data_IF_281139294220
#
_entry.id   IF_281139294220
#
_cell.length_a   1.000
_cell.length_b   1.000
_cell.length_c   1.000
_cell.angle_alpha   90.00
_cell.angle_beta   90.00
_cell.angle_gamma   90.00
#
_symmetry.space_group_name_H-M   'P 1'
#
loop_
_entity.id
_entity.type
_entity.pdbx_description
1 polymer ?
#
# COMPACT_ATOMS: atom_id res chain seq x y z
N UNK A 1 -24.79 12.93 8.37
CA UNK A 1 -24.72 11.85 7.31
C UNK A 1 -23.30 11.88 6.47
N UNK A 2 -22.19 12.86 6.51
CA UNK A 2 -20.95 12.61 6.10
C UNK A 2 -20.05 11.87 7.14
N UNK A 3 -20.16 11.03 8.41
CA UNK A 3 -19.41 10.73 9.06
C UNK A 3 -19.69 9.06 7.94
N UNK A 4 -20.62 8.25 7.99
CA UNK A 4 -20.49 6.88 7.47
C UNK A 4 -19.99 6.40 6.23
N UNK A 5 -19.66 7.21 4.87
CA UNK A 5 -19.18 7.36 4.68
C UNK A 5 -16.94 7.30 4.66
N UNK A 6 -16.95 7.93 5.67
CA UNK A 6 -15.27 8.08 6.24
C UNK A 6 -15.22 6.64 6.77
N UNK A 7 -16.04 6.55 7.59
CA UNK A 7 -15.67 5.25 8.59
C UNK A 7 -15.54 3.76 7.50
N UNK A 8 -16.32 3.95 6.38
CA UNK A 8 -16.49 2.69 5.30
C UNK A 8 -14.86 3.00 4.30
N UNK A 9 -14.49 4.01 4.36
CA UNK A 9 -13.48 4.45 3.89
C UNK A 9 -11.85 3.82 4.81
N UNK A 10 -12.23 4.21 5.79
CA UNK A 10 -10.88 3.40 6.50
C UNK A 10 -11.20 1.83 6.96
N UNK A 11 -12.50 1.49 6.95
CA UNK A 11 -12.87 0.22 6.99
C UNK A 11 -12.55 -0.69 5.73
N UNK A 12 -12.26 -0.05 4.14
CA UNK A 12 -12.06 -0.72 3.24
C UNK A 12 -10.75 -0.64 3.44
N UNK A 13 -9.90 0.81 3.63
CA UNK A 13 -7.91 0.57 3.98
C UNK A 13 -7.78 -0.51 4.41
N UNK A 14 -8.68 -0.97 5.78
CA UNK A 14 -8.01 -1.53 7.21
C UNK A 14 -7.95 -3.14 5.98
N UNK A 15 -9.45 -3.28 5.77
CA UNK A 15 -9.68 -4.86 5.16
C UNK A 15 -8.53 -4.74 3.79
N UNK A 16 -8.04 -4.07 2.81
CA UNK A 16 -7.69 -3.86 1.60
C UNK A 16 -5.45 -4.43 2.94
N UNK A 17 -5.51 -4.21 3.53
CA UNK A 17 -4.47 -4.38 4.36
C UNK A 17 -4.47 -6.06 4.68
N UNK A 18 -5.23 -5.92 5.81
CA UNK A 18 -5.68 -7.37 6.56
C UNK A 18 -5.71 -8.74 5.26
N UNK A 19 -6.14 -8.47 3.82
CA UNK A 19 -6.16 -9.37 2.72
C UNK A 19 -4.61 -9.33 2.20
N UNK A 20 -4.49 -8.10 1.97
CA UNK A 20 -2.74 -8.59 1.73
C UNK A 20 -2.09 -9.38 2.43
N UNK A 21 -1.81 -8.94 4.14
CA UNK A 21 -1.39 -10.24 5.02
C UNK A 21 -1.78 -11.24 4.48
N UNK A 22 -3.18 -11.76 4.25
CA UNK A 22 -3.31 -12.96 3.78
C UNK A 22 -3.27 -13.51 2.85
N UNK A 23 -2.57 -12.75 2.26
CA UNK A 23 -2.14 -13.42 0.54
C UNK A 23 -0.70 -13.55 1.04
N UNK A 24 -0.17 -13.04 1.61
CA UNK A 24 1.27 -12.96 2.35
C UNK A 24 1.51 -14.63 3.31
N UNK A 25 0.74 -14.66 4.33
CA UNK A 25 0.32 -15.84 4.69
C UNK A 25 0.16 -17.30 3.78
N UNK A 26 -1.03 -16.82 3.17
CA UNK A 26 -1.28 -17.99 1.72
C UNK A 26 0.04 -18.46 1.33
N UNK A 27 0.85 -17.26 0.54
CA UNK A 27 1.99 -17.30 -0.40
C UNK A 27 3.00 -18.89 0.50
N UNK A 28 2.75 -18.97 2.16
CA UNK A 28 3.93 -19.79 2.08
C UNK A 28 2.83 -21.14 2.67
N UNK A 29 1.60 -20.82 2.94
CA UNK A 29 1.11 -22.23 2.80
C UNK A 29 0.43 -22.64 2.15
N UNK A 30 0.25 -22.12 1.04
CA UNK A 30 -0.03 -22.90 0.07
C UNK A 30 0.87 -22.65 -1.18
N UNK A 31 2.38 -22.95 -0.92
CA UNK A 31 3.45 -23.34 -1.65
C UNK A 31 3.73 -24.39 -2.33
N UNK A 32 2.60 -25.43 -2.05
CA UNK A 32 3.20 -26.59 -2.63
C UNK A 32 2.73 -26.81 -4.63
N UNK A 33 1.62 -25.45 -4.76
CA UNK A 33 0.65 -25.58 -5.71
C UNK A 33 1.14 -24.39 -6.43
N UNK A 34 1.81 -24.69 -7.88
CA UNK A 34 2.05 -23.37 -8.74
C UNK A 34 1.07 -22.88 -9.14
N UNK A 35 -0.55 -23.15 -9.54
CA UNK A 35 -1.33 -22.31 -10.19
C UNK A 35 -2.01 -21.71 -8.66
N UNK A 36 -2.23 -22.56 -7.67
CA UNK A 36 -2.79 -22.03 -6.45
C UNK A 36 -2.10 -20.35 -6.44
N UNK A 37 -0.45 -20.48 -6.44
CA UNK A 37 0.37 -19.61 -5.72
C UNK A 37 0.17 -18.24 -6.88
N UNK A 38 -0.02 -18.69 -8.54
CA UNK A 38 -0.50 -17.72 -9.11
C UNK A 38 -1.34 -17.31 -8.97
N UNK A 39 -2.65 -17.74 -8.62
CA UNK A 39 -3.88 -16.68 -8.25
C UNK A 39 -3.94 -16.15 -7.10
N UNK A 40 -3.00 -16.39 -5.93
CA UNK A 40 -2.41 -15.48 -5.29
C UNK A 40 -1.82 -14.40 -5.42
N UNK A 41 -1.13 -14.29 -6.11
CA UNK A 41 0.10 -13.45 -6.91
C UNK A 41 -0.61 -12.66 -7.70
N UNK A 42 -1.65 -13.09 -8.38
CA UNK A 42 -2.44 -11.82 -8.91
C UNK A 42 -3.57 -11.15 -8.03
N UNK A 43 -4.15 -12.18 -7.10
CA UNK A 43 -4.75 -11.44 -6.27
C UNK A 43 -4.48 -10.37 -5.39
N UNK A 44 -3.34 -10.61 -4.90
CA UNK A 44 -2.75 -9.86 -4.01
C UNK A 44 -1.76 -8.33 -4.50
N UNK A 45 -1.41 -8.76 -6.46
CA UNK A 45 -1.08 -7.49 -7.37
C UNK A 45 -2.06 -6.55 -7.49
N UNK A 46 -3.13 -7.24 -7.85
CA UNK A 46 -4.72 -6.18 -8.00
C UNK A 46 -5.04 -5.80 -6.44
N UNK A 47 -5.15 -5.98 -5.39
CA UNK A 47 -5.21 -5.78 -4.10
C UNK A 47 -4.08 -4.27 -3.78
N UNK A 48 -2.73 -4.35 -4.08
CA UNK A 48 -1.89 -3.54 -3.95
C UNK A 48 -1.82 -2.08 -4.74
N UNK A 49 -2.78 -2.65 -6.14
CA UNK A 49 -2.72 -1.44 -7.06
C UNK A 49 -3.81 -0.96 -6.69
N UNK A 50 -4.96 -1.55 -6.01
CA UNK A 50 -6.14 -1.11 -5.43
C UNK A 50 -5.75 -0.02 -4.28
N UNK A 51 -4.68 -0.62 -3.55
CA UNK A 51 -4.44 0.24 -2.49
C UNK A 51 -4.14 1.65 -2.74
N UNK A 52 -3.09 1.73 -3.69
CA UNK A 52 -2.49 3.07 -4.02
C UNK A 52 -3.69 3.48 -4.88
N UNK A 53 -4.54 3.16 -5.85
CA UNK A 53 -5.45 4.09 -6.34
C UNK A 53 -6.45 4.83 -5.04
N UNK A 54 -6.86 3.89 -4.14
CA UNK A 54 -8.04 4.36 -3.26
C UNK A 54 -7.08 5.69 -2.40
N UNK A 55 -5.61 5.20 -2.06
CA UNK A 55 -4.62 6.18 -1.17
C UNK A 55 -4.59 7.73 -2.30
N UNK A 56 -4.56 7.60 -3.64
CA UNK A 56 -4.37 8.91 -4.81
C UNK A 56 -6.22 9.38 -4.29
N UNK A 57 -7.01 8.86 -4.88
CA UNK A 57 -8.31 8.56 -4.82
C UNK A 57 -8.89 9.77 -3.38
N UNK A 58 -8.16 9.25 -1.83
CA UNK A 58 -8.75 9.63 -1.25
C UNK A 58 -7.82 10.61 -0.53
N UNK A 59 -6.58 11.64 -0.91
CA UNK A 59 -5.99 12.33 -1.19
C UNK A 59 -6.58 13.33 -2.03
N UNK A 60 -7.18 12.97 -3.43
CA UNK A 60 -7.80 14.10 -4.68
C UNK A 60 -8.78 15.12 -3.60
N UNK A 61 -9.84 13.98 -2.96
CA UNK A 61 -10.65 14.30 -2.14
C UNK A 61 -10.38 15.64 -1.34
N UNK A 62 -9.54 15.62 -0.52
CA UNK A 62 -9.36 16.57 0.09
C UNK A 62 -8.98 17.95 -0.14
N UNK A 63 -9.88 18.43 1.17
CA UNK A 63 -9.73 19.99 0.73
C UNK A 63 -8.77 20.90 0.48
N UNK A 64 -7.31 20.48 0.83
CA UNK A 64 -5.82 21.11 1.77
C UNK A 64 -5.72 20.72 -0.58
N UNK A 65 -6.33 19.74 -1.20
CA UNK A 65 -6.05 19.27 -2.23
C UNK A 65 -6.56 20.71 -3.21
N UNK A 66 -7.81 20.74 -2.98
CA UNK A 66 -8.64 21.59 -4.06
C UNK A 66 -8.52 23.27 -3.48
N UNK A 67 -7.47 23.33 -2.41
CA UNK A 67 -7.05 25.05 -2.40
C UNK A 67 -5.96 25.43 -2.28
N UNK A 68 -4.95 23.82 -3.65
CA UNK A 68 -3.64 24.48 -4.24
C UNK A 68 -2.75 24.44 -3.62
N UNK A 69 -2.79 23.62 -2.58
CA UNK A 69 -1.55 23.64 -1.25
C UNK A 69 -0.69 22.22 -1.17
N UNK A 70 -0.71 21.80 -2.69
CA UNK A 70 0.10 20.98 -3.24
C UNK A 70 1.38 20.59 -2.71
N UNK A 71 1.63 21.55 -2.56
CA UNK A 71 3.34 21.14 -2.19
C UNK A 71 3.26 20.80 -0.56
N UNK A 72 2.40 21.65 0.74
CA UNK A 72 2.51 20.78 2.22
C UNK A 72 2.02 19.21 1.74
N UNK A 73 1.13 18.67 1.04
CA UNK A 73 0.30 17.59 0.80
C UNK A 73 1.16 16.47 -0.01
N UNK A 74 2.17 16.93 -0.83
CA UNK A 74 2.83 16.25 -1.19
C UNK A 74 4.07 15.99 -0.85
N UNK A 75 4.30 16.52 0.34
CA UNK A 75 5.81 16.74 2.07
C UNK A 75 5.47 15.17 2.26
N UNK A 76 3.95 15.61 3.09
CA UNK A 76 3.39 14.68 4.05
C UNK A 76 2.64 12.80 3.05
N UNK A 77 2.63 13.37 2.25
CA UNK A 77 1.68 11.68 1.78
C UNK A 77 2.91 11.11 1.01
N UNK A 78 3.79 11.99 0.39
CA UNK A 78 4.67 11.00 -0.88
C UNK A 78 5.65 10.21 0.14
N UNK A 79 5.62 9.78 0.66
CA UNK A 79 6.36 9.17 1.31
C UNK A 79 5.50 7.19 1.65
N UNK A 80 4.46 8.03 1.76
CA UNK A 80 3.64 6.63 1.58
C UNK A 80 2.95 6.21 0.13
N UNK A 81 3.26 7.19 -0.82
CA UNK A 81 2.96 6.74 -2.13
C UNK A 81 4.63 5.98 -2.89
N UNK A 82 5.29 6.35 -2.38
CA UNK A 82 6.59 5.91 -2.76
C UNK A 82 6.83 4.39 -1.79
N UNK A 83 6.16 4.40 -0.85
CA UNK A 83 6.65 2.99 0.27
C UNK A 83 5.76 1.96 -0.61
N UNK A 84 4.48 2.74 -0.66
CA UNK A 84 3.63 1.20 -1.54
C UNK A 84 3.90 1.14 -2.90
N UNK A 85 4.13 2.16 -4.01
CA UNK A 85 5.16 1.55 -5.34
C UNK A 85 6.31 0.87 -5.21
N UNK A 86 7.16 1.36 -4.20
CA UNK A 86 8.48 0.54 -3.91
C UNK A 86 8.25 -1.32 -3.36
N UNK A 87 6.84 -1.61 -2.34
CA UNK A 87 6.63 -2.57 -1.91
C UNK A 87 5.70 -3.71 -3.50
N UNK A 88 4.87 -2.48 -4.37
CA UNK A 88 4.14 -3.29 -5.62
C UNK A 88 5.84 -4.12 -6.44
N UNK A 89 6.71 -3.35 -6.72
CA UNK A 89 8.16 -3.85 -7.21
C UNK A 89 8.38 -4.95 -6.95
N UNK A 90 9.34 -4.87 -5.55
CA UNK A 90 9.06 -5.65 -5.02
C UNK A 90 8.53 -7.10 -4.53
N UNK A 91 7.33 -6.86 -4.52
CA UNK A 91 6.31 -8.54 -4.61
C UNK A 91 6.23 -8.74 -6.21
N UNK A 92 6.38 -7.75 -7.36
CA UNK A 92 6.40 -8.31 -8.45
C UNK A 92 7.43 -9.30 -8.58
N UNK A 93 8.63 -8.73 -8.58
CA UNK A 93 10.13 -8.79 -8.26
C UNK A 93 9.84 -10.32 -8.01
N UNK A 94 9.63 -10.21 -6.62
CA UNK A 94 9.69 -11.71 -5.73
C UNK A 94 8.84 -12.63 -6.38
N UNK A 95 7.38 -12.63 -7.34
CA UNK A 95 6.75 -13.33 -7.81
C UNK A 95 7.15 -13.57 -9.20
N UNK A 96 7.84 -13.25 -9.84
CA UNK A 96 8.49 -13.55 -11.43
C UNK A 96 9.54 -14.37 -10.69
N UNK A 97 10.22 -14.07 -10.12
CA UNK A 97 11.38 -14.83 -9.86
C UNK A 97 10.79 -16.18 -9.32
N UNK A 98 10.37 -16.50 -8.15
CA UNK A 98 10.17 -17.35 -7.55
C UNK A 98 9.27 -18.49 -8.42
N UNK A 99 8.11 -17.82 -9.47
CA UNK A 99 7.25 -18.79 -10.48
C UNK A 99 8.39 -19.09 -11.43
N UNK A 100 9.06 -18.11 -12.09
CA UNK A 100 9.72 -18.44 -13.24
C UNK A 100 10.78 -19.45 -12.77
N UNK A 101 11.28 -19.67 -11.61
CA UNK A 101 12.25 -20.80 -11.22
C UNK A 101 11.38 -22.02 -11.08
N UNK A 102 10.38 -22.23 -10.43
CA UNK A 102 9.59 -23.09 -10.53
C UNK A 102 9.03 -23.69 -11.29
N UNK A 103 8.24 -22.48 -12.87
CA UNK A 103 8.23 -23.25 -14.17
C UNK A 103 9.04 -24.08 -14.50
N UNK A 104 10.42 -23.45 -14.34
CA UNK A 104 11.75 -24.45 -15.53
C UNK A 104 12.27 -25.66 -14.37
N UNK A 105 11.97 -25.72 -13.13
CA UNK A 105 12.08 -27.00 -12.38
C UNK A 105 11.32 -27.01 -11.34
N UNK A 106 9.95 -28.09 -11.80
CA UNK A 106 9.01 -27.94 -10.69
C UNK A 106 9.34 -28.81 -9.15
N UNK A 107 10.49 -29.60 -9.43
CA UNK A 107 10.99 -29.95 -7.93
C UNK A 107 11.61 -28.38 -7.32
N UNK A 108 12.30 -27.83 -7.75
CA UNK A 108 12.78 -26.25 -6.79
C UNK A 108 12.35 -25.75 -5.62
N UNK A 109 13.13 -25.98 -4.66
CA UNK A 109 12.65 -25.38 -3.65
C UNK A 109 13.23 -24.04 -3.11
N UNK A 110 12.80 -22.78 -3.50
CA UNK A 110 12.31 -22.08 -3.53
C UNK A 110 13.73 -21.16 -2.67
N UNK A 111 13.42 -21.71 -1.10
CA UNK A 111 13.95 -21.89 0.31
C UNK A 111 16.01 -22.36 0.17
N UNK A 112 16.25 -23.12 -1.36
CA UNK A 112 17.27 -23.54 -1.00
C UNK A 112 18.42 -22.60 -1.98
N UNK A 113 17.78 -21.11 -2.62
CA UNK A 113 18.55 -20.40 -3.21
C UNK A 113 18.60 -19.15 -2.48
N UNK A 114 19.66 -18.78 -1.95
CA UNK A 114 20.16 -17.88 -1.28
C UNK A 114 19.80 -16.59 -1.70
N UNK A 115 19.82 -16.12 -2.76
CA UNK A 115 19.04 -14.59 -3.39
C UNK A 115 17.61 -14.64 -3.77
N UNK A 116 17.11 -15.63 -3.70
CA UNK A 116 15.66 -15.58 -3.49
C UNK A 116 14.73 -15.71 -2.01
N UNK A 117 15.65 -16.13 -0.81
CA UNK A 117 15.56 -16.10 0.46
C UNK A 117 15.63 -14.27 0.39
N UNK A 118 16.79 -14.20 0.28
CA UNK A 118 17.21 -12.87 0.32
C UNK A 118 16.39 -11.77 0.10
N UNK A 119 15.74 -11.82 -1.43
CA UNK A 119 14.37 -11.34 -2.07
C UNK A 119 13.39 -11.43 -1.18
N UNK A 120 12.77 -12.36 -1.32
CA UNK A 120 11.72 -12.59 -0.08
C UNK A 120 11.77 -11.99 1.78
N UNK A 121 13.25 -12.09 2.26
CA UNK A 121 13.31 -11.40 3.47
C UNK A 121 13.32 -9.86 3.03
N UNK A 122 13.40 -9.44 2.14
CA UNK A 122 13.32 -8.14 2.21
C UNK A 122 11.70 -7.81 1.39
N UNK A 123 10.70 -8.44 1.19
CA UNK A 123 9.38 -8.49 0.12
C UNK A 123 8.67 -7.84 1.83
N UNK A 124 9.09 -9.46 2.64
CA UNK A 124 8.27 -9.31 4.36
C UNK A 124 8.45 -7.66 4.96
N UNK A 125 9.89 -7.21 4.43
CA UNK A 125 10.33 -5.95 5.21
C UNK A 125 9.60 -4.64 4.69
N UNK A 126 9.32 -4.97 3.36
CA UNK A 126 9.12 -4.08 2.98
C UNK A 126 7.49 -4.05 3.15
N UNK A 127 6.77 -4.94 3.38
CA UNK A 127 5.50 -5.21 3.45
C UNK A 127 5.07 -4.63 5.20
N UNK A 128 5.55 -5.16 6.04
CA UNK A 128 5.48 -4.35 7.40
C UNK A 128 5.79 -2.81 7.37
N UNK A 129 6.72 -2.31 7.04
CA UNK A 129 6.62 -0.70 6.32
C UNK A 129 5.40 -0.27 5.74
N UNK A 130 5.16 -0.85 4.82
CA UNK A 130 3.95 -0.27 3.73
C UNK A 130 2.50 -0.12 4.76
N UNK A 131 2.44 -1.61 5.30
CA UNK A 131 1.05 -1.36 6.59
C UNK A 131 1.63 -0.56 7.87
N UNK A 132 2.46 -0.17 8.14
CA UNK A 132 3.23 1.02 8.91
C UNK A 132 2.82 2.43 8.13
N UNK A 133 3.01 2.50 7.53
CA UNK A 133 3.00 4.13 6.72
C UNK A 133 1.45 3.76 5.94
N UNK A 134 0.69 2.84 5.13
CA UNK A 134 -0.75 2.78 4.91
C UNK A 134 -1.69 3.18 6.07
N UNK A 135 -1.53 2.51 7.37
CA UNK A 135 -2.20 2.84 8.22
C UNK A 135 -2.26 4.46 8.57
N UNK A 136 -0.75 4.16 8.95
CA UNK A 136 -0.86 6.32 9.48
C UNK A 136 -1.72 7.45 8.72
N UNK A 137 -1.89 6.90 7.28
CA UNK A 137 -2.36 7.81 6.40
C UNK A 137 -3.69 7.21 6.29
N UNK A 138 -4.23 6.13 6.53
CA UNK A 138 -5.86 6.02 6.38
C UNK A 138 -6.32 7.02 7.63
N UNK A 139 -5.68 6.54 8.63
CA UNK A 139 -6.21 7.81 10.00
C UNK A 139 -5.53 9.07 9.79
N UNK A 140 -4.98 9.62 9.00
CA UNK A 140 -4.39 11.33 8.89
C UNK A 140 -5.38 11.61 8.01
N UNK A 141 -5.82 11.25 6.91
CA UNK A 141 -6.83 11.54 5.73
C UNK A 141 -8.04 11.32 6.31
N UNK A 142 -8.72 10.68 7.52
CA UNK A 142 -10.13 11.16 8.71
C UNK A 142 -9.28 12.05 9.43
N UNK A 143 -8.42 12.90 9.51
CA UNK A 143 -8.58 13.83 10.74
C UNK A 143 -9.18 15.09 10.04
N UNK A 144 -10.68 15.35 10.62
CA UNK A 144 -10.85 16.34 10.68
C UNK A 144 -10.54 17.97 10.20
N UNK A 145 -9.23 18.00 10.79
CA UNK A 145 -8.43 19.32 10.50
C UNK A 145 -8.29 19.25 9.20
N UNK A 146 -7.87 18.22 8.19
CA UNK A 146 -7.56 17.99 6.82
C UNK A 146 -8.96 18.54 5.84
N UNK A 147 -10.15 18.37 6.65
CA UNK A 147 -11.50 18.60 5.68
C UNK A 147 -12.48 19.37 6.55
N UNK A 148 -12.13 20.35 7.35
CA UNK A 148 -12.88 21.23 8.24
C UNK A 148 -11.62 22.82 7.58
N UNK A 149 -12.26 23.80 7.60
CA UNK A 149 -12.45 25.28 7.12
C UNK A 149 -11.72 25.44 8.68
N UNK A 150 -10.77 25.22 9.11
CA UNK A 150 -10.25 25.20 10.32
C UNK A 150 -8.91 26.84 10.26
N UNK A 151 -9.70 27.51 11.43
CA UNK A 151 -8.24 28.72 11.78
C UNK A 151 -6.95 28.38 11.28
N UNK A 152 -6.35 27.32 11.47
CA UNK A 152 -4.87 26.75 11.15
C UNK A 152 -4.70 26.87 9.34
N UNK A 153 -5.97 26.64 8.67
CA UNK A 153 -5.72 26.64 6.91
C UNK A 153 -5.17 27.78 6.94
N UNK A 154 -6.29 28.84 7.74
CA UNK A 154 -6.34 30.49 6.98
C UNK A 154 -4.81 31.26 7.37
N UNK A 155 -4.45 30.22 8.41
CA UNK A 155 -2.99 31.22 8.77
C UNK A 155 -1.83 30.51 7.78
N UNK A 156 -2.10 29.36 7.45
CA UNK A 156 -0.69 29.05 6.56
C UNK A 156 -0.78 29.92 5.10
N UNK A 157 -2.30 30.42 4.83
CA UNK A 157 -2.68 30.58 3.73
C UNK A 157 -1.88 31.94 4.00
N UNK A 158 -2.07 32.73 5.08
CA UNK A 158 -1.67 33.93 5.02
C UNK A 158 -0.47 34.19 5.28
N UNK A 159 0.65 32.85 5.99
CA UNK A 159 2.30 32.77 6.11
C UNK A 159 2.75 32.55 4.87
N UNK A 160 2.08 32.20 3.33
CA UNK A 160 2.71 32.41 1.84
C UNK A 160 3.57 33.65 1.28
N UNK A 161 4.60 34.17 1.29
CA UNK A 161 4.72 35.18 0.85
C UNK A 161 4.36 34.98 -0.85
N UNK A 162 3.66 36.23 -1.30
CA UNK A 162 3.26 36.11 -2.73
C UNK A 162 4.74 36.14 -3.70
#
# INVERSE_FOLDING_TARGET
MATGAKDLLIALQLGMIFADLIFNLADVLLYADNMILLMIYILQGTNLVLCIIVLVISFSSTFVFQAGLISLLLKEFSPTLLVSVLYLIASIALHVFTLGARWRAPDYIPWTSEWLTGLYTLQRIMAIIFYAYYKRTAFLLTDPRLHSDNKWLRNQIRMQPH
#
